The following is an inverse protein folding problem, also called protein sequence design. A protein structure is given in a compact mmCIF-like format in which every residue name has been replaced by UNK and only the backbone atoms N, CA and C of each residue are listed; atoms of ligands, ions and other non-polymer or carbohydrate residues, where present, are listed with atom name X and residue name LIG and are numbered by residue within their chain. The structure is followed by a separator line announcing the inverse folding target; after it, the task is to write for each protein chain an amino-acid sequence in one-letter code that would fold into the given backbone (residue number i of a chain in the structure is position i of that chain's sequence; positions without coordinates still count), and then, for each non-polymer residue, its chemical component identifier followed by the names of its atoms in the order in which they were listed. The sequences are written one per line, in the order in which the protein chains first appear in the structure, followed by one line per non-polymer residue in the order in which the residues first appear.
data_IF_703700243173
#
_entry.id   IF_703700243173
#
_cell.length_a   1.000
_cell.length_b   1.000
_cell.length_c   1.000
_cell.angle_alpha   90.00
_cell.angle_beta   90.00
_cell.angle_gamma   90.00
#
_symmetry.space_group_name_H-M   'P 1'
#
loop_
_entity.id
_entity.type
_entity.pdbx_description
1 polymer ?
#
# COMPACT_ATOMS: atom_id res chain seq x y z
N UNK A 1 -24.05 42.30 -54.77
CA UNK A 1 -23.02 41.83 -53.93
C UNK A 1 -22.78 42.68 -52.94
N UNK A 2 -23.04 42.57 -51.43
CA UNK A 2 -23.08 43.68 -50.19
C UNK A 2 -21.88 43.38 -49.21
N UNK A 3 -20.80 43.37 -49.29
CA UNK A 3 -19.34 43.00 -48.58
C UNK A 3 -20.30 43.66 -47.28
N UNK A 4 -20.28 42.78 -46.04
CA UNK A 4 -20.65 43.06 -44.71
C UNK A 4 -19.18 43.40 -44.36
N UNK A 5 -18.42 44.51 -44.11
CA UNK A 5 -16.90 44.35 -43.99
C UNK A 5 -17.29 44.23 -41.97
N UNK A 6 -16.40 43.40 -41.75
CA UNK A 6 -16.49 42.87 -40.04
C UNK A 6 -15.45 44.11 -39.63
N UNK A 7 -16.20 44.90 -38.76
CA UNK A 7 -15.32 45.73 -38.26
C UNK A 7 -14.37 45.03 -37.50
N UNK A 8 -12.77 44.99 -37.52
CA UNK A 8 -12.25 44.20 -36.66
C UNK A 8 -12.32 45.13 -35.91
N UNK A 9 -12.94 45.12 -34.48
CA UNK A 9 -12.08 45.70 -33.10
C UNK A 9 -11.03 45.18 -32.79
N UNK A 10 -9.96 45.42 -32.30
CA UNK A 10 -9.09 45.46 -31.19
C UNK A 10 -9.27 44.85 -30.11
N UNK A 11 -8.03 44.04 -29.16
CA UNK A 11 -8.13 44.11 -28.08
C UNK A 11 -7.56 45.20 -27.16
N UNK A 12 -8.15 45.93 -26.02
CA UNK A 12 -7.97 46.40 -25.42
C UNK A 12 -6.74 46.18 -24.23
N UNK A 13 -6.04 47.03 -24.05
CA UNK A 13 -4.59 46.85 -22.89
C UNK A 13 -5.81 45.92 -21.89
N UNK A 14 -6.26 46.60 -21.43
CA UNK A 14 -7.03 45.73 -19.97
C UNK A 14 -7.29 44.32 -20.45
N UNK A 15 -8.49 44.02 -21.40
CA UNK A 15 -8.67 42.58 -22.02
C UNK A 15 -7.38 41.43 -21.90
N UNK A 16 -6.42 42.30 -22.43
CA UNK A 16 -4.77 41.57 -22.85
C UNK A 16 -4.63 41.26 -21.34
N UNK A 17 -4.50 42.17 -20.52
CA UNK A 17 -4.08 42.26 -19.25
C UNK A 17 -4.80 40.79 -18.12
N UNK A 18 -6.24 41.00 -18.30
CA UNK A 18 -7.13 39.86 -17.86
C UNK A 18 -7.18 38.44 -18.38
N UNK A 19 -7.06 38.72 -19.42
CA UNK A 19 -6.64 37.35 -20.26
C UNK A 19 -5.07 36.20 -19.78
N UNK A 20 -4.11 37.55 -19.47
CA UNK A 20 -2.67 37.05 -19.32
C UNK A 20 -2.78 36.49 -18.01
N UNK A 21 -3.61 37.13 -16.84
CA UNK A 21 -3.67 36.86 -15.78
C UNK A 21 -4.92 35.54 -15.48
N UNK A 22 -5.97 35.23 -16.71
CA UNK A 22 -6.47 34.15 -16.45
C UNK A 22 -5.80 32.81 -17.18
N UNK A 23 -4.71 33.07 -17.73
CA UNK A 23 -4.01 31.92 -18.70
C UNK A 23 -3.01 31.37 -17.19
N UNK A 24 -2.35 32.97 -16.66
CA UNK A 24 -1.36 32.63 -15.40
C UNK A 24 -2.15 31.74 -14.10
N UNK A 25 -3.54 31.98 -14.00
CA UNK A 25 -4.09 31.38 -12.68
C UNK A 25 -4.67 30.05 -13.44
N UNK A 26 -4.73 29.33 -14.35
CA UNK A 26 -5.17 28.11 -15.64
C UNK A 26 -3.54 27.54 -15.13
N UNK A 27 -2.42 28.33 -15.70
CA UNK A 27 -1.51 27.50 -15.49
C UNK A 27 -0.54 26.55 -14.37
N UNK A 28 -1.19 27.68 -13.29
CA UNK A 28 -0.91 27.58 -11.88
C UNK A 28 -1.50 26.22 -11.51
N UNK A 29 -2.79 26.37 -11.62
CA UNK A 29 -3.45 24.97 -11.05
C UNK A 29 -3.35 23.55 -11.89
N UNK A 30 -2.93 23.82 -13.22
CA UNK A 30 -2.98 23.00 -13.74
C UNK A 30 -1.43 22.67 -13.13
N UNK A 31 -0.17 23.02 -12.96
CA UNK A 31 0.96 22.54 -12.45
C UNK A 31 0.73 22.27 -11.29
N UNK A 32 -0.05 22.76 -9.99
CA UNK A 32 -0.60 22.05 -8.74
C UNK A 32 -0.71 20.79 -8.97
N UNK A 33 -1.29 20.79 -9.91
CA UNK A 33 -2.29 19.18 -9.90
C UNK A 33 -1.12 17.93 -10.41
N UNK A 34 -0.70 18.84 -11.45
CA UNK A 34 0.54 17.61 -11.52
C UNK A 34 1.85 17.33 -10.41
N UNK A 35 1.94 18.40 -9.87
CA UNK A 35 2.81 18.34 -8.84
C UNK A 35 2.45 17.14 -8.01
N UNK A 36 0.76 17.71 -7.30
CA UNK A 36 0.50 16.54 -6.71
C UNK A 36 0.31 15.10 -6.76
N UNK A 37 0.27 15.20 -8.42
CA UNK A 37 -0.37 13.49 -8.64
C UNK A 37 1.51 13.04 -8.39
N UNK A 38 2.65 13.21 -8.92
CA UNK A 38 3.73 13.07 -8.72
C UNK A 38 4.09 12.59 -7.21
N UNK A 39 3.75 13.60 -6.16
CA UNK A 39 4.23 13.24 -5.36
C UNK A 39 3.32 12.06 -4.64
N UNK A 40 1.73 11.80 -5.03
CA UNK A 40 1.08 10.77 -4.95
C UNK A 40 1.74 9.44 -5.48
N UNK A 41 1.95 9.53 -6.61
CA UNK A 41 2.69 8.15 -7.11
C UNK A 41 3.86 7.73 -6.44
N UNK A 42 5.05 8.50 -5.52
CA UNK A 42 5.87 8.14 -5.34
C UNK A 42 5.55 7.73 -3.56
N UNK A 43 4.67 8.21 -3.70
CA UNK A 43 4.17 7.87 -1.94
C UNK A 43 3.32 6.48 -2.01
N UNK A 44 2.66 6.35 -3.15
CA UNK A 44 1.33 5.27 -3.56
C UNK A 44 2.50 3.94 -3.87
N UNK A 45 3.77 4.27 -4.68
CA UNK A 45 5.07 2.97 -5.14
C UNK A 45 5.71 2.41 -3.79
N UNK A 46 5.83 3.69 -2.56
CA UNK A 46 6.69 3.38 -1.32
C UNK A 46 5.92 2.24 -0.49
N UNK A 47 4.17 2.88 -0.79
CA UNK A 47 3.39 2.04 0.31
C UNK A 47 3.24 0.50 -0.32
N UNK A 48 2.78 0.85 -1.99
CA UNK A 48 3.13 -0.86 -2.43
C UNK A 48 3.71 -1.57 -2.02
N UNK A 49 4.87 -1.30 -2.02
CA UNK A 49 6.47 -2.09 -2.02
C UNK A 49 6.75 -2.61 -0.74
N UNK A 50 6.43 -1.50 0.77
CA UNK A 50 6.04 -2.24 1.96
C UNK A 50 4.93 -3.61 1.84
N UNK A 51 3.90 -3.05 1.47
CA UNK A 51 3.03 -4.07 1.35
C UNK A 51 3.49 -5.60 0.88
N UNK A 52 4.11 -5.11 -0.81
CA UNK A 52 4.23 -6.48 -1.03
C UNK A 52 5.28 -7.34 0.18
N UNK A 53 6.53 -6.60 0.48
CA UNK A 53 7.22 -6.78 1.19
C UNK A 53 6.46 -7.70 2.48
N UNK A 54 5.62 -7.21 2.98
CA UNK A 54 4.78 -7.96 4.46
C UNK A 54 4.41 -9.14 3.90
N UNK A 55 3.53 -9.05 2.77
CA UNK A 55 2.45 -10.17 2.26
C UNK A 55 2.98 -11.64 2.34
N UNK A 56 4.60 -11.29 1.23
CA UNK A 56 5.46 -12.21 1.19
C UNK A 56 6.72 -12.47 2.24
N UNK A 57 6.70 -11.83 3.49
CA UNK A 57 7.67 -12.23 4.72
C UNK A 57 5.64 -13.13 5.32
N UNK A 58 4.73 -12.76 5.13
CA UNK A 58 3.66 -13.50 6.30
C UNK A 58 3.67 -14.65 4.93
N UNK A 59 3.17 -14.61 3.87
CA UNK A 59 2.72 -16.03 3.14
C UNK A 59 4.44 -16.82 3.68
N UNK A 60 5.72 -16.80 3.36
CA UNK A 60 6.86 -17.52 4.01
C UNK A 60 6.60 -18.25 5.15
N UNK A 61 6.33 -17.43 6.26
CA UNK A 61 5.54 -17.69 7.30
C UNK A 61 4.73 -18.55 7.53
N UNK A 62 3.81 -18.77 7.00
CA UNK A 62 2.68 -19.96 6.92
C UNK A 62 3.29 -21.43 6.16
N UNK A 63 4.15 -21.27 5.73
CA UNK A 63 4.81 -22.80 4.87
C UNK A 63 6.14 -22.85 5.30
N UNK A 64 6.95 -22.42 5.83
CA UNK A 64 8.10 -22.65 6.50
C UNK A 64 8.74 -22.49 7.94
N UNK A 65 9.49 -23.21 8.21
CA UNK A 65 9.42 -23.46 9.60
C UNK A 65 10.39 -22.43 10.21
N UNK A 66 11.41 -22.37 9.61
CA UNK A 66 12.14 -21.71 9.28
C UNK A 66 12.84 -20.41 8.52
N UNK A 67 11.96 -19.58 8.64
CA UNK A 67 12.28 -18.93 6.96
C UNK A 67 12.97 -18.00 7.10
N UNK A 68 13.60 -17.99 5.62
CA UNK A 68 14.89 -16.98 5.25
C UNK A 68 13.64 -15.70 4.86
N UNK A 69 13.85 -14.64 5.65
CA UNK A 69 13.41 -13.16 5.12
C UNK A 69 14.04 -12.51 4.22
N UNK A 70 13.66 -11.60 3.66
CA UNK A 70 14.23 -10.94 2.60
C UNK A 70 14.69 -9.35 4.42
N UNK A 71 15.76 -8.88 4.02
CA UNK A 71 16.04 -7.61 4.98
C UNK A 71 15.17 -6.31 4.98
N UNK A 72 14.24 -6.35 5.78
CA UNK A 72 13.37 -5.21 6.18
C UNK A 72 14.18 -3.78 6.30
N UNK A 73 13.60 -2.53 5.93
CA UNK A 73 13.85 -1.66 6.03
C UNK A 73 13.96 -1.63 7.54
N UNK A 74 14.90 -0.81 8.04
CA UNK A 74 15.19 -0.71 9.42
C UNK A 74 13.86 -0.19 10.61
N UNK A 75 13.31 0.78 9.53
CA UNK A 75 12.13 1.81 10.33
C UNK A 75 10.85 0.67 10.65
N UNK A 76 10.75 -0.93 9.74
CA UNK A 76 9.97 -1.02 9.92
C UNK A 76 9.96 -2.52 10.54
N UNK A 77 10.65 -2.90 11.05
CA UNK A 77 11.28 -3.66 11.89
C UNK A 77 10.68 -3.36 13.68
N UNK A 78 11.78 -2.09 13.85
CA UNK A 78 10.87 -1.73 15.05
C UNK A 78 9.30 -1.21 15.53
N UNK A 79 8.94 -0.83 14.10
CA UNK A 79 6.70 -0.92 14.14
C UNK A 79 6.49 -2.06 14.65
N UNK A 80 6.71 -3.09 13.71
CA UNK A 80 6.28 -4.41 14.37
C UNK A 80 6.43 -5.35 15.94
N UNK A 81 5.10 -5.84 16.11
CA UNK A 81 5.78 -7.34 17.18
C UNK A 81 4.68 -8.30 16.99
N UNK A 82 5.62 -9.17 17.21
CA UNK A 82 5.38 -10.62 16.81
C UNK A 82 5.11 -11.46 17.83
N UNK A 83 4.00 -12.06 18.03
CA UNK A 83 3.69 -13.21 18.95
C UNK A 83 2.67 -14.15 18.01
N UNK A 84 3.63 -15.49 18.97
CA UNK A 84 2.93 -16.88 18.50
C UNK A 84 2.31 -17.17 19.77
N UNK A 85 1.01 -18.08 19.45
CA UNK A 85 0.63 -18.83 20.41
C UNK A 85 0.51 -20.09 20.34
N UNK A 86 0.14 -20.79 21.34
CA UNK A 86 0.28 -22.22 21.55
C UNK A 86 -0.34 -23.12 20.43
N UNK A 87 0.45 -24.30 19.92
CA UNK A 87 0.09 -24.97 18.56
C UNK A 87 -1.73 -25.45 18.76
N UNK A 88 -2.73 -25.48 18.31
CA UNK A 88 -3.81 -25.73 18.23
C UNK A 88 -4.13 -27.27 18.82
N UNK A 89 -5.39 -27.76 19.61
CA UNK A 89 -5.68 -28.64 19.77
C UNK A 89 -5.95 -29.97 18.65
N UNK A 90 -5.62 -30.58 18.06
CA UNK A 90 -6.26 -31.51 17.10
C UNK A 90 -7.23 -31.89 17.16
N UNK A 91 -8.81 -31.78 16.20
CA UNK A 91 -10.12 -32.02 16.32
C UNK A 91 -10.49 -33.26 16.86
N UNK A 92 -11.17 -33.68 17.51
CA UNK A 92 -11.72 -34.84 18.27
C UNK A 92 -11.89 -36.24 16.97
N UNK A 93 -12.18 -35.59 15.79
CA UNK A 93 -12.35 -36.92 14.76
C UNK A 93 -11.83 -36.74 13.74
N UNK A 94 -10.57 -36.70 13.14
CA UNK A 94 -9.42 -36.84 11.91
C UNK A 94 -10.13 -37.83 11.31
N UNK A 95 -10.13 -37.75 9.79
CA UNK A 95 -10.01 -39.03 8.83
C UNK A 95 -8.82 -39.66 9.13
N UNK A 96 -7.82 -38.96 8.69
CA UNK A 96 -6.75 -39.65 8.42
C UNK A 96 -5.53 -38.89 9.59
N UNK A 97 -4.80 -39.87 10.25
CA UNK A 97 -3.32 -39.20 10.79
C UNK A 97 -2.28 -38.15 9.95
N UNK A 98 -2.35 -37.48 11.14
CA UNK A 98 -1.67 -35.74 10.24
C UNK A 98 -0.51 -35.77 11.27
N UNK A 99 0.53 -35.19 10.26
CA UNK A 99 2.33 -34.99 11.07
C UNK A 99 2.07 -33.06 11.64
N UNK A 100 0.93 -32.67 11.04
CA UNK A 100 0.95 -30.98 10.70
C UNK A 100 -0.02 -30.60 11.91
N UNK A 101 0.21 -29.31 12.89
CA UNK A 101 -0.33 -28.43 13.24
C UNK A 101 -0.72 -26.98 13.36
N UNK A 102 -1.70 -26.71 13.67
CA UNK A 102 -1.55 -25.20 13.74
C UNK A 102 -1.44 -24.44 14.53
N UNK A 103 -0.32 -23.27 14.42
CA UNK A 103 -0.08 -22.68 15.37
C UNK A 103 -0.52 -20.97 14.81
N UNK A 104 -1.30 -20.97 15.76
CA UNK A 104 -1.85 -19.28 15.52
C UNK A 104 -0.45 -17.85 15.95
N UNK A 105 -0.77 -16.92 14.92
CA UNK A 105 0.43 -15.84 15.24
C UNK A 105 -0.52 -14.38 15.20
N UNK A 106 -0.06 -13.93 15.94
CA UNK A 106 -0.62 -12.26 16.11
C UNK A 106 0.82 -11.15 15.40
N UNK A 107 0.28 -10.14 14.46
CA UNK A 107 1.09 -8.89 14.30
C UNK A 107 0.39 -8.36 14.69
N UNK A 108 1.62 -7.16 15.21
CA UNK A 108 0.81 -5.94 15.87
C UNK A 108 1.47 -4.70 15.31
N UNK A 109 1.08 -4.04 14.91
CA UNK A 109 1.99 -2.55 14.45
C UNK A 109 1.32 -1.34 15.28
N UNK A 110 2.35 -1.28 16.08
CA UNK A 110 2.74 0.23 17.01
C UNK A 110 1.73 1.74 16.33
N UNK A 111 2.08 1.47 15.07
CA UNK A 111 1.87 3.37 14.63
C UNK A 111 0.74 3.36 14.35
N UNK A 112 -0.26 2.21 13.45
CA UNK A 112 -2.00 2.29 13.30
C UNK A 112 -2.63 1.71 14.45
N UNK A 113 -1.59 1.01 15.33
CA UNK A 113 -2.67 -0.30 16.12
C UNK A 113 -3.45 -1.20 15.70
N UNK A 114 -2.73 -1.51 14.48
CA UNK A 114 -3.32 -2.53 13.54
C UNK A 114 -2.83 -4.26 14.25
N UNK A 115 -3.93 -4.57 13.98
CA UNK A 115 -3.56 -6.39 14.56
C UNK A 115 -4.06 -7.43 12.79
N UNK A 116 -3.29 -8.28 13.00
CA UNK A 116 -3.40 -9.09 12.06
C UNK A 116 -3.44 -10.11 12.56
N UNK A 117 -3.91 -11.08 12.75
CA UNK A 117 -3.90 -12.48 13.11
C UNK A 117 -3.96 -13.33 11.97
N UNK A 118 -3.29 -14.85 12.26
CA UNK A 118 -3.37 -15.70 11.26
C UNK A 118 -3.08 -17.29 12.12
N UNK A 119 -2.88 -18.44 10.90
CA UNK A 119 -2.61 -19.75 11.44
C UNK A 119 -1.52 -20.19 10.25
N UNK A 120 -0.20 -21.08 10.91
CA UNK A 120 0.87 -21.30 10.14
C UNK A 120 0.88 -22.58 10.13
N UNK A 121 1.27 -23.81 9.33
CA UNK A 121 1.45 -24.83 9.47
C UNK A 121 2.64 -25.00 10.20
N UNK A 122 2.30 -25.74 11.27
CA UNK A 122 3.98 -26.24 11.80
C UNK A 122 3.83 -27.89 11.98
N UNK A 123 5.17 -28.38 11.96
CA UNK A 123 5.42 -30.12 11.93
C UNK A 123 5.18 -30.65 13.35
N UNK A 124 4.82 -30.96 13.38
CA UNK A 124 4.78 -32.09 14.52
C UNK A 124 5.69 -32.79 14.86
N UNK A 125 6.40 -33.18 15.82
CA UNK A 125 7.48 -34.18 16.45
C UNK A 125 7.22 -35.41 16.66
N UNK A 126 5.54 -35.65 16.71
CA UNK A 126 4.83 -36.99 16.72
C UNK A 126 3.63 -36.54 16.25
N UNK A 127 2.89 -37.67 15.89
CA UNK A 127 1.62 -37.43 15.40
C UNK A 127 0.44 -38.00 16.16
N UNK A 128 -0.29 -36.79 15.71
CA UNK A 128 -1.11 -36.34 16.12
C UNK A 128 -2.77 -37.06 16.14
#
# INVERSE_FOLDING_TARGET
MMHTQQIQQGFTLLETIIAMAIVAMTLGSLLSVLGSSKQLAFKAQANIYEVIVLRSALNVAQVQEEPDYPEYPADFIEKLTFEMEDVLEPPKRQTQKIMLGLEPYQWTDKTHGSLVSGLRWKKLTSAQ
#
